data_IF_698732816119
#
_entry.id   IF_698732816119
#
_cell.length_a   1.000
_cell.length_b   1.000
_cell.length_c   1.000
_cell.angle_alpha   90.00
_cell.angle_beta   90.00
_cell.angle_gamma   90.00
#
_symmetry.space_group_name_H-M   'P 1'
#
loop_
_entity.id
_entity.type
_entity.pdbx_description
1 polymer ?
#
# COMPACT_ATOMS: atom_id res chain seq x y z
N UNK A 1 4.55 5.73 -20.97
CA UNK A 1 2.84 5.80 -20.06
C UNK A 1 3.60 5.68 -19.12
N UNK A 2 3.66 6.45 -18.19
CA UNK A 2 4.20 6.27 -16.41
C UNK A 2 3.21 6.00 -15.72
N UNK A 3 2.82 4.88 -15.08
CA UNK A 3 2.26 4.60 -13.32
C UNK A 3 2.83 5.87 -12.89
N UNK A 4 1.78 6.48 -12.56
CA UNK A 4 1.49 7.60 -11.53
C UNK A 4 1.63 6.92 -10.12
N UNK A 5 1.99 7.11 -9.05
CA UNK A 5 2.27 6.35 -7.73
C UNK A 5 0.71 6.12 -7.26
N UNK A 6 0.68 4.22 -6.97
CA UNK A 6 -0.57 4.31 -6.68
C UNK A 6 -0.10 4.75 -4.75
N UNK A 7 -1.27 5.64 -4.68
CA UNK A 7 -1.56 6.30 -3.18
C UNK A 7 -2.58 5.43 -2.53
N UNK A 8 -2.44 4.71 -1.24
CA UNK A 8 -3.17 3.58 -0.62
C UNK A 8 -4.22 5.03 -0.55
N UNK A 9 -5.53 4.57 0.08
CA UNK A 9 -7.02 5.26 -0.04
C UNK A 9 -7.42 4.23 1.33
N UNK A 10 -7.22 5.24 2.69
CA UNK A 10 -7.44 5.19 3.66
C UNK A 10 -9.21 5.57 4.23
N UNK A 11 -10.08 4.69 4.50
CA UNK A 11 -11.57 5.24 4.71
C UNK A 11 -11.00 5.83 6.30
N UNK A 12 -11.44 7.28 6.43
CA UNK A 12 -11.47 7.76 7.91
C UNK A 12 -11.76 6.99 8.90
N UNK A 13 -10.92 6.51 10.00
CA UNK A 13 -10.63 5.83 11.05
C UNK A 13 -11.14 7.03 12.46
N UNK A 14 -12.45 6.42 13.30
CA UNK A 14 -12.31 6.98 14.48
C UNK A 14 -11.15 7.55 15.10
N UNK A 15 -11.00 8.60 16.01
CA UNK A 15 -9.60 8.97 16.50
C UNK A 15 -9.16 7.61 17.52
N UNK A 16 -10.14 6.63 17.67
CA UNK A 16 -9.39 5.80 18.56
C UNK A 16 -8.67 4.59 17.59
N UNK A 17 -8.68 4.98 16.25
CA UNK A 17 -8.03 3.91 15.17
C UNK A 17 -6.65 4.35 15.51
N UNK A 18 -6.25 5.67 15.79
CA UNK A 18 -4.78 6.12 15.87
C UNK A 18 -4.25 5.76 16.92
N UNK A 19 -5.16 4.91 17.68
CA UNK A 19 -4.06 4.62 18.91
C UNK A 19 -4.03 2.97 19.02
N UNK A 20 -4.51 2.58 17.91
CA UNK A 20 -4.36 1.26 17.50
C UNK A 20 -3.16 0.50 17.41
N UNK A 21 -2.77 -0.69 17.80
CA UNK A 21 -1.06 -1.57 17.42
C UNK A 21 -1.49 -1.81 16.23
N UNK A 22 0.15 -1.29 15.45
CA UNK A 22 0.21 -1.88 13.66
C UNK A 22 0.24 -3.09 14.06
N UNK A 23 -0.65 -3.65 12.72
CA UNK A 23 -0.49 -4.93 12.89
C UNK A 23 0.40 -5.29 11.23
N UNK A 24 0.84 -4.18 10.40
CA UNK A 24 1.77 -4.19 9.31
C UNK A 24 2.00 -3.06 9.76
N UNK A 25 3.13 -3.23 9.30
CA UNK A 25 3.88 -1.75 8.91
C UNK A 25 5.16 -2.17 7.58
N UNK A 26 4.48 -1.16 6.57
CA UNK A 26 5.99 -1.94 5.16
C UNK A 26 6.68 0.05 4.93
N UNK A 27 8.12 -0.21 4.87
CA UNK A 27 8.89 0.94 4.63
C UNK A 27 9.49 1.15 3.29
N UNK A 28 9.04 1.43 2.37
CA UNK A 28 10.32 1.19 1.15
C UNK A 28 10.35 0.01 0.12
N UNK A 29 9.36 -0.28 -0.02
CA UNK A 29 8.84 -1.36 -0.30
C UNK A 29 9.57 -1.75 -2.06
N UNK A 30 10.08 -1.88 -2.59
CA UNK A 30 10.93 -2.22 -3.69
C UNK A 30 10.53 -3.86 -4.01
N UNK A 31 9.59 -4.30 -5.32
CA UNK A 31 9.79 -5.45 -5.76
C UNK A 31 9.37 -5.60 -7.32
N UNK A 32 9.60 -6.67 -7.72
CA UNK A 32 9.12 -6.89 -9.39
C UNK A 32 9.49 -8.24 -9.64
N UNK A 33 8.88 -8.58 -11.28
CA UNK A 33 9.62 -10.07 -11.47
C UNK A 33 10.61 -9.91 -12.06
N UNK A 34 11.89 -10.86 -11.80
CA UNK A 34 13.46 -10.67 -12.95
C UNK A 34 13.60 -9.45 -12.48
N UNK A 35 14.07 -8.99 -13.51
CA UNK A 35 14.54 -7.39 -13.91
C UNK A 35 13.84 -6.20 -14.06
N UNK A 36 12.38 -6.42 -13.79
CA UNK A 36 11.52 -5.66 -13.74
C UNK A 36 11.01 -5.38 -13.11
N UNK A 37 11.10 -4.06 -11.92
CA UNK A 37 10.62 -3.15 -11.20
C UNK A 37 9.18 -2.74 -11.43
N UNK A 38 8.52 -3.24 -10.27
CA UNK A 38 6.88 -3.09 -10.74
C UNK A 38 6.70 -2.19 -9.20
N UNK A 39 7.00 -2.29 -7.84
CA UNK A 39 6.91 -1.38 -6.88
C UNK A 39 7.77 -0.62 -6.94
N UNK A 40 8.03 0.48 -6.49
CA UNK A 40 8.84 1.70 -6.55
C UNK A 40 8.60 2.49 -4.75
N UNK A 41 9.56 2.11 -4.31
CA UNK A 41 9.08 2.52 -2.75
C UNK A 41 8.42 2.68 -1.61
N UNK A 42 7.11 1.88 -1.65
CA UNK A 42 5.99 1.70 -1.32
C UNK A 42 6.13 1.62 0.31
N UNK A 43 5.27 2.59 1.09
CA UNK A 43 5.33 2.77 2.47
C UNK A 43 3.76 2.86 2.83
N UNK A 44 3.36 1.74 3.81
CA UNK A 44 1.91 1.89 4.52
C UNK A 44 2.27 1.21 5.37
N UNK A 45 0.83 2.02 6.54
CA UNK A 45 0.86 1.31 8.01
C UNK A 45 -0.25 0.56 8.09
N UNK A 46 -0.87 -0.42 8.53
CA UNK A 46 -2.06 -0.92 9.39
C UNK A 46 -2.10 -1.00 10.20
N UNK A 47 -3.29 -0.88 10.43
CA UNK A 47 -3.25 -0.78 12.45
C UNK A 47 -4.45 -1.81 12.46
N UNK A 48 -4.63 -1.98 14.09
CA UNK A 48 -5.96 -3.35 14.05
C UNK A 48 -7.17 -2.46 13.76
N UNK A 49 -8.21 -3.62 13.18
CA UNK A 49 -9.61 -2.95 12.60
C UNK A 49 -9.32 -1.78 11.76
N UNK A 50 -8.16 -1.90 11.20
CA UNK A 50 -8.50 -0.33 10.09
C UNK A 50 -8.35 -1.74 8.39
N UNK A 51 -8.86 -1.08 7.46
CA UNK A 51 -9.16 -1.58 5.90
C UNK A 51 -8.46 -0.70 5.11
N UNK A 52 -7.03 -1.58 4.46
CA UNK A 52 -6.72 -0.62 2.91
C UNK A 52 -7.53 -0.85 2.19
N UNK A 53 -7.93 -0.22 0.86
CA UNK A 53 -8.27 -0.42 -0.34
C UNK A 53 -7.27 -0.16 -1.38
N UNK A 54 -6.77 -0.88 -2.09
CA UNK A 54 -5.58 -0.49 -3.03
C UNK A 54 -5.85 -0.09 -4.43
N UNK A 55 -6.35 0.74 -5.17
CA UNK A 55 -6.97 1.02 -6.52
C UNK A 55 -5.83 1.70 -7.66
N UNK A 56 -6.16 1.12 -8.71
CA UNK A 56 -5.47 1.83 -9.85
C UNK A 56 -5.96 0.75 -10.88
N UNK A 57 -5.93 1.10 -12.43
CA UNK A 57 -5.25 0.67 -13.29
C UNK A 57 -4.43 -1.03 -13.55
N UNK A 58 -4.58 -1.81 -14.29
CA UNK A 58 -4.22 -3.13 -14.42
C UNK A 58 -2.61 -3.02 -15.03
N UNK A 59 -1.80 -3.85 -14.46
CA UNK A 59 -0.59 -3.41 -14.22
C UNK A 59 0.32 -2.62 -13.42
N UNK A 60 -0.69 -1.88 -12.51
CA UNK A 60 0.01 -0.97 -12.06
C UNK A 60 0.71 -1.26 -10.56
N UNK A 61 0.98 -3.09 -10.67
CA UNK A 61 1.55 -3.52 -9.38
C UNK A 61 0.96 -3.78 -7.80
N UNK A 62 -0.41 -3.39 -8.41
CA UNK A 62 -1.74 -3.75 -6.82
C UNK A 62 -1.97 -5.68 -6.72
N UNK A 63 -1.92 -6.63 -7.34
CA UNK A 63 -1.42 -7.79 -7.48
C UNK A 63 0.17 -8.27 -7.03
N UNK A 64 0.88 -7.34 -6.75
CA UNK A 64 2.14 -7.59 -6.35
C UNK A 64 2.92 -6.84 -5.19
N UNK A 65 1.94 -6.17 -4.68
CA UNK A 65 1.87 -5.70 -3.41
C UNK A 65 1.05 -6.89 -2.68
N UNK A 66 -0.49 -7.48 -2.85
CA UNK A 66 -1.02 -8.18 -2.15
C UNK A 66 -0.63 -9.30 -2.44
#
# INVERSE_FOLDING_TARGET
>A
MNAGPILPVTAAAPEDAARRDAVLEVSGLHAGYGHVPVLHGISLTLREGEAIGIVGHNGMGKSTLL
#
